data_IF_116770451235
#
_entry.id   IF_116770451235
#
_cell.length_a   1.000
_cell.length_b   1.000
_cell.length_c   1.000
_cell.angle_alpha   90.00
_cell.angle_beta   90.00
_cell.angle_gamma   90.00
#
_symmetry.space_group_name_H-M   'P 1'
#
loop_
_entity.id
_entity.type
_entity.pdbx_description
1 polymer ?
#
# COMPACT_ATOMS: atom_id res chain seq x y z
N UNK A 1 22.12 -11.19 16.24
CA UNK A 1 21.90 -10.53 17.58
C UNK A 1 21.31 -11.66 18.45
N UNK A 2 21.38 -11.33 19.61
CA UNK A 2 21.04 -12.53 20.61
C UNK A 2 19.93 -11.95 21.15
N UNK A 3 18.90 -12.20 20.99
CA UNK A 3 17.12 -12.24 20.98
C UNK A 3 16.53 -12.87 22.55
N UNK A 4 17.55 -13.45 23.53
CA UNK A 4 17.01 -14.03 24.72
C UNK A 4 17.05 -12.99 25.83
N UNK A 5 17.48 -11.75 25.65
CA UNK A 5 17.84 -10.74 26.98
C UNK A 5 16.88 -9.93 27.22
N UNK A 6 15.88 -9.77 26.24
CA UNK A 6 14.93 -8.46 26.45
C UNK A 6 15.89 -6.99 25.69
N UNK A 7 17.01 -7.28 25.15
CA UNK A 7 17.35 -6.27 24.19
C UNK A 7 17.42 -5.77 23.10
N UNK A 8 15.76 -6.36 22.72
CA UNK A 8 15.36 -6.15 21.08
C UNK A 8 15.60 -4.63 21.13
N UNK A 9 15.95 -4.12 20.33
CA UNK A 9 14.94 -2.84 20.08
C UNK A 9 13.79 -3.25 19.02
N UNK A 10 12.43 -2.95 19.90
CA UNK A 10 11.30 -3.13 19.03
C UNK A 10 10.91 -2.35 17.47
N UNK A 11 11.74 -1.64 16.88
CA UNK A 11 11.50 -0.94 15.98
C UNK A 11 13.21 -1.84 15.04
N UNK A 12 12.54 -1.31 13.50
CA UNK A 12 14.07 -1.48 12.55
C UNK A 12 15.22 -0.83 12.54
N UNK A 13 16.53 -0.98 13.02
CA UNK A 13 17.33 -0.12 13.22
C UNK A 13 17.66 0.67 12.05
N UNK A 14 17.68 0.15 10.67
CA UNK A 14 17.93 0.99 9.39
C UNK A 14 17.08 2.12 9.20
N UNK A 15 16.06 2.33 9.88
CA UNK A 15 15.57 3.22 9.84
C UNK A 15 16.02 4.41 10.47
N UNK A 16 16.79 4.98 11.82
CA UNK A 16 17.86 5.75 12.46
C UNK A 16 18.61 5.98 11.72
N UNK A 17 19.02 4.93 10.99
CA UNK A 17 20.29 5.20 10.25
C UNK A 17 19.76 5.61 8.53
N UNK A 18 18.73 5.84 8.44
CA UNK A 18 18.16 6.36 7.32
C UNK A 18 17.57 8.01 7.67
N UNK A 19 17.09 7.80 8.96
CA UNK A 19 16.25 9.50 9.53
C UNK A 19 17.47 10.29 9.54
N UNK A 20 18.54 9.71 10.30
CA UNK A 20 19.91 10.58 10.54
C UNK A 20 20.29 11.47 9.87
N UNK A 21 20.28 11.60 8.80
CA UNK A 21 20.64 11.68 7.67
C UNK A 21 19.62 12.91 7.19
N UNK A 22 18.33 12.82 7.12
CA UNK A 22 17.02 13.30 6.51
C UNK A 22 16.59 14.10 7.81
N UNK A 23 17.01 14.01 8.95
CA UNK A 23 16.73 15.25 10.11
C UNK A 23 16.53 16.96 9.92
N UNK A 24 17.85 17.01 9.23
CA UNK A 24 17.92 18.37 8.76
C UNK A 24 17.03 19.16 7.82
N UNK A 25 16.49 17.79 6.64
CA UNK A 25 15.58 18.20 5.91
C UNK A 25 14.25 18.59 6.51
N UNK A 26 13.70 17.42 7.07
CA UNK A 26 12.99 17.36 8.06
C UNK A 26 12.24 18.55 8.28
N UNK A 27 13.30 18.72 9.32
CA UNK A 27 12.79 20.15 10.04
C UNK A 27 13.45 21.40 9.38
N UNK A 28 13.65 21.27 8.60
CA UNK A 28 13.59 22.62 7.51
C UNK A 28 12.25 22.63 7.05
N UNK A 29 11.67 21.68 6.59
CA UNK A 29 10.28 21.87 5.48
C UNK A 29 9.04 21.73 6.48
N UNK A 30 9.54 22.02 7.62
CA UNK A 30 8.47 22.02 8.97
C UNK A 30 7.64 20.85 9.05
N UNK A 31 7.80 19.81 8.33
CA UNK A 31 7.58 18.19 8.06
C UNK A 31 7.48 17.83 9.51
N UNK A 32 5.87 17.28 9.69
CA UNK A 32 5.30 16.52 11.03
C UNK A 32 5.88 15.29 10.27
N UNK A 33 6.70 14.55 10.92
CA UNK A 33 7.14 13.41 10.83
C UNK A 33 6.33 12.53 11.95
N UNK A 34 6.08 11.15 11.17
CA UNK A 34 4.77 10.60 11.71
C UNK A 34 5.67 8.80 11.47
N UNK A 35 6.14 8.08 12.49
CA UNK A 35 6.86 6.54 11.82
C UNK A 35 6.64 5.70 12.87
N UNK A 36 6.38 4.64 12.74
CA UNK A 36 6.28 3.28 13.91
C UNK A 36 7.67 2.58 13.32
N UNK A 37 8.21 2.66 12.67
CA UNK A 37 9.40 2.05 12.09
C UNK A 37 9.37 0.40 12.15
N UNK A 38 7.95 0.12 11.55
CA UNK A 38 7.56 -1.60 11.60
C UNK A 38 7.08 -2.39 12.77
N UNK A 39 7.30 -1.71 14.31
CA UNK A 39 7.39 -2.56 15.39
C UNK A 39 6.74 -1.89 16.45
N UNK A 40 6.71 -2.84 17.39
CA UNK A 40 6.13 -2.70 18.61
C UNK A 40 6.27 -1.86 19.64
N UNK A 41 7.82 -1.19 19.87
CA UNK A 41 8.37 -0.74 20.89
C UNK A 41 7.71 0.88 20.61
N UNK A 42 7.44 1.40 20.16
CA UNK A 42 6.66 3.19 20.13
C UNK A 42 7.14 4.10 20.98
N UNK A 43 7.60 3.46 21.99
CA UNK A 43 8.25 4.65 23.17
C UNK A 43 9.77 4.26 22.71
N UNK A 44 10.61 3.33 23.32
CA UNK A 44 11.89 3.42 22.82
C UNK A 44 12.19 3.96 21.61
N UNK A 45 11.44 3.81 20.46
CA UNK A 45 11.59 4.51 18.96
C UNK A 45 12.04 6.02 19.41
N UNK A 46 11.19 6.67 19.93
CA UNK A 46 10.70 8.08 20.45
C UNK A 46 11.99 8.38 20.90
N UNK A 47 12.14 8.03 22.31
CA UNK A 47 13.39 8.22 22.78
C UNK A 47 14.55 7.92 22.26
N UNK A 48 14.84 7.42 21.70
CA UNK A 48 16.14 6.80 20.57
C UNK A 48 16.16 8.53 19.69
N UNK A 49 14.92 8.76 18.91
CA UNK A 49 14.95 9.71 17.78
C UNK A 49 14.76 10.97 18.55
N UNK A 50 14.17 11.19 19.75
CA UNK A 50 14.72 12.34 20.46
C UNK A 50 16.45 12.91 20.76
N UNK A 51 17.05 12.00 21.29
CA UNK A 51 18.23 11.48 21.85
C UNK A 51 19.04 12.13 20.37
N UNK A 52 18.81 11.50 19.47
CA UNK A 52 19.32 11.51 17.95
C UNK A 52 19.19 13.33 17.67
N UNK A 53 17.84 14.00 17.87
CA UNK A 53 17.65 15.66 17.22
C UNK A 53 18.41 16.06 18.27
N UNK A 54 18.66 16.06 19.91
CA UNK A 54 19.27 16.42 21.03
C UNK A 54 20.68 16.92 20.63
N UNK A 55 21.61 15.73 20.26
CA UNK A 55 22.66 15.58 19.51
C UNK A 55 23.27 16.62 18.83
N UNK A 56 22.52 17.28 17.76
CA UNK A 56 22.85 17.87 16.98
C UNK A 56 22.61 19.42 17.06
N UNK A 57 22.48 19.88 18.94
CA UNK A 57 23.08 20.96 19.28
C UNK A 57 22.30 22.44 18.84
N UNK A 58 21.65 22.16 18.11
CA UNK A 58 20.97 23.37 17.32
C UNK A 58 19.79 23.47 17.45
N UNK A 59 19.34 22.25 18.31
CA UNK A 59 17.66 21.58 18.25
C UNK A 59 16.92 22.32 19.37
N UNK A 60 15.83 22.88 20.02
CA UNK A 60 15.06 22.55 21.03
C UNK A 60 13.64 21.97 21.24
N UNK A 61 14.08 21.02 21.63
CA UNK A 61 12.37 20.55 22.17
C UNK A 61 11.88 21.05 23.43
N UNK A 62 10.11 21.59 23.16
CA UNK A 62 9.43 22.28 23.81
C UNK A 62 8.25 21.11 24.33
N UNK A 63 7.74 20.26 25.32
CA UNK A 63 6.49 19.59 25.57
C UNK A 63 5.58 20.83 25.66
N UNK A 64 4.71 20.47 24.66
CA UNK A 64 3.31 21.50 24.67
C UNK A 64 1.79 20.57 24.33
N UNK A 65 1.65 19.00 24.91
CA UNK A 65 0.79 19.01 25.49
C UNK A 65 1.11 17.29 25.68
N UNK A 66 0.26 16.58 26.12
CA UNK A 66 0.36 15.26 26.38
C UNK A 66 0.49 14.69 24.79
N UNK A 67 1.52 14.00 24.53
CA UNK A 67 1.94 13.32 23.70
C UNK A 67 2.21 14.17 22.70
N UNK A 68 2.47 15.80 22.79
CA UNK A 68 3.33 16.68 21.46
C UNK A 68 4.32 17.62 22.18
N UNK A 69 5.16 17.35 21.28
CA UNK A 69 6.60 17.94 21.29
C UNK A 69 6.63 18.55 20.08
N UNK A 70 7.25 20.39 20.55
CA UNK A 70 7.45 21.02 19.43
C UNK A 70 9.12 21.34 19.09
N UNK A 71 9.49 21.33 17.87
CA UNK A 71 10.86 21.10 17.73
C UNK A 71 11.35 23.09 16.87
N UNK A 72 12.12 23.29 17.76
CA UNK A 72 12.45 25.10 17.43
C UNK A 72 13.95 24.96 17.14
N UNK A 73 14.98 26.38 16.74
CA UNK A 73 16.36 26.27 16.64
C UNK A 73 16.71 26.07 15.60
N UNK A 74 16.49 25.16 14.45
CA UNK A 74 17.19 24.54 13.42
C UNK A 74 16.91 25.74 12.13
N UNK A 75 18.40 25.99 11.64
CA UNK A 75 18.45 27.17 10.35
C UNK A 75 19.02 26.25 9.18
N UNK A 76 18.29 26.18 8.18
CA UNK A 76 18.54 25.45 6.94
C UNK A 76 18.49 26.44 5.55
N UNK A 77 18.99 25.70 4.61
CA UNK A 77 18.90 26.32 2.82
C UNK A 77 18.00 25.68 2.62
N UNK A 78 17.31 26.41 0.84
CA UNK A 78 15.79 26.04 0.70
C UNK A 78 15.53 24.72 0.31
N UNK A 79 14.17 24.05 0.39
CA UNK A 79 13.97 22.58 0.01
C UNK A 79 14.20 22.39 -1.39
N UNK A 80 14.71 20.76 -1.46
CA UNK A 80 14.32 20.18 -2.68
C UNK A 80 12.81 20.52 -3.31
N UNK A 81 12.42 20.31 -5.05
CA UNK A 81 11.17 20.30 -5.06
C UNK A 81 10.05 19.32 -5.28
N UNK A 82 10.52 18.53 -4.36
CA UNK A 82 9.17 17.46 -4.26
C UNK A 82 9.12 17.30 -3.03
N UNK A 83 7.30 16.86 -2.69
CA UNK A 83 7.72 15.88 -1.73
C UNK A 83 6.85 14.48 -1.77
N UNK A 84 6.97 13.88 -0.57
CA UNK A 84 7.37 12.47 -0.88
C UNK A 84 5.63 11.85 0.58
N UNK A 85 4.63 11.60 -0.16
CA UNK A 85 3.56 10.92 0.85
C UNK A 85 3.00 9.69 0.59
N UNK A 86 2.99 9.37 1.80
CA UNK A 86 2.84 7.54 2.11
C UNK A 86 1.29 7.44 2.62
N UNK A 87 0.39 7.40 2.05
CA UNK A 87 -0.90 7.06 2.65
C UNK A 87 -1.21 5.94 2.57
N UNK A 88 -1.69 5.44 4.10
CA UNK A 88 -1.80 3.79 4.56
C UNK A 88 -3.45 4.00 4.56
N UNK A 89 -4.34 2.58 3.96
CA UNK A 89 -5.72 2.63 3.72
C UNK A 89 -5.65 1.42 4.28
N UNK A 90 -7.31 0.73 4.74
CA UNK A 90 -7.40 -0.55 5.47
C UNK A 90 -8.10 -0.94 4.13
N UNK A 91 -7.16 -2.22 3.49
CA UNK A 91 -7.14 -3.11 2.42
C UNK A 91 -7.80 -4.29 2.87
N UNK A 92 -8.66 -4.23 3.78
CA UNK A 92 -9.44 -6.03 4.72
C UNK A 92 -8.75 -6.66 5.48
N UNK A 93 -8.79 -7.61 5.50
CA UNK A 93 -8.37 -9.07 6.42
C UNK A 93 -8.74 -10.08 5.46
N UNK A 94 -7.14 -10.96 5.34
CA UNK A 94 -6.78 -11.59 4.24
C UNK A 94 -6.36 -12.75 5.10
N UNK A 95 -7.03 -14.22 4.60
CA UNK A 95 -6.79 -15.65 5.09
C UNK A 95 -6.02 -16.22 3.81
N UNK A 96 -5.02 -16.55 4.21
CA UNK A 96 -4.17 -17.72 3.10
C UNK A 96 -3.90 -19.07 3.69
N UNK A 97 -4.45 -20.32 2.64
CA UNK A 97 -3.83 -21.81 3.15
C UNK A 97 -3.24 -22.71 1.58
N UNK A 98 -2.24 -23.05 2.25
CA UNK A 98 -0.82 -23.93 1.21
C UNK A 98 -1.33 -25.47 1.51
N UNK A 99 -1.37 -26.07 0.73
CA UNK A 99 -1.48 -27.49 0.86
C UNK A 99 -0.26 -27.91 -0.42
N UNK A 100 1.04 -28.60 0.05
CA UNK A 100 1.80 -29.49 -0.75
C UNK A 100 0.72 -30.52 -1.44
N UNK A 101 0.77 -30.81 -2.59
CA UNK A 101 0.25 -31.93 -3.81
C UNK A 101 1.09 -32.59 -4.29
N UNK A 102 1.24 -33.84 -4.24
CA UNK A 102 2.17 -34.63 -5.15
C UNK A 102 1.15 -36.24 -5.74
N UNK A 103 2.12 -36.24 -7.02
CA UNK A 103 1.39 -37.38 -7.75
C UNK A 103 1.13 -37.06 -8.62
N UNK A 104 0.11 -37.70 -9.33
CA UNK A 104 -0.92 -37.96 -11.02
C UNK A 104 -1.48 -37.58 -10.26
N UNK A 105 -2.51 -36.82 -11.48
CA UNK A 105 -3.83 -35.69 -11.51
C UNK A 105 -4.12 -34.47 -11.08
N UNK A 106 -3.21 -33.49 -10.74
CA UNK A 106 -2.99 -32.49 -9.63
C UNK A 106 -4.24 -31.64 -9.89
N UNK A 107 -4.75 -31.42 -11.55
CA UNK A 107 -5.61 -30.78 -11.80
C UNK A 107 -6.91 -31.28 -11.29
N UNK A 108 -7.03 -33.06 -11.25
CA UNK A 108 -8.46 -33.03 -10.73
C UNK A 108 -9.12 -32.88 -9.24
N UNK A 109 -7.49 -33.24 -8.74
CA UNK A 109 -7.26 -33.16 -6.82
C UNK A 109 -7.51 -31.72 -6.79
N UNK A 110 -7.18 -30.93 -7.44
CA UNK A 110 -7.46 -29.70 -7.29
C UNK A 110 -8.79 -28.87 -7.37
N UNK A 111 -9.29 -29.82 -8.19
CA UNK A 111 -10.83 -29.25 -8.42
C UNK A 111 -12.03 -29.94 -6.99
N UNK A 112 -11.48 -31.37 -7.50
CA UNK A 112 -12.08 -32.02 -5.75
C UNK A 112 -11.68 -31.49 -4.22
N UNK A 113 -10.83 -30.91 -4.47
CA UNK A 113 -10.51 -30.30 -3.27
C UNK A 113 -11.36 -28.84 -3.29
N UNK A 114 -11.11 -28.13 -4.02
CA UNK A 114 -11.98 -26.90 -4.13
C UNK A 114 -13.55 -27.21 -3.99
N UNK A 115 -14.04 -27.78 -5.06
CA UNK A 115 -15.46 -28.37 -4.74
C UNK A 115 -15.25 -28.74 -2.84
N UNK A 116 -14.46 -29.63 -2.37
CA UNK A 116 -14.90 -29.81 -1.12
C UNK A 116 -14.98 -28.83 -0.08
N UNK A 117 -14.35 -27.91 -0.27
CA UNK A 117 -13.86 -26.39 0.32
C UNK A 117 -14.82 -25.30 0.26
N UNK A 118 -16.10 -25.24 -1.09
CA UNK A 118 -17.08 -25.02 -1.57
C UNK A 118 -18.24 -25.32 -0.51
N UNK A 119 -18.38 -26.27 -0.63
CA UNK A 119 -19.13 -27.36 0.04
C UNK A 119 -19.40 -27.13 1.45
N UNK A 120 -18.00 -27.27 1.94
CA UNK A 120 -17.61 -26.84 3.91
C UNK A 120 -18.17 -25.67 4.33
N UNK A 121 -17.80 -24.72 3.33
CA UNK A 121 -17.89 -23.25 3.97
C UNK A 121 -19.48 -22.65 3.66
N UNK A 122 -19.91 -23.65 2.58
CA UNK A 122 -21.37 -23.51 2.43
C UNK A 122 -21.14 -22.00 1.84
N UNK A 123 -22.97 -22.33 0.93
CA UNK A 123 -23.12 -20.64 0.29
C UNK A 123 -23.15 -19.35 0.61
N UNK A 124 -23.53 -19.42 2.84
CA UNK A 124 -23.64 -18.18 2.67
C UNK A 124 -22.40 -17.47 3.54
N UNK A 125 -21.41 -19.09 3.93
CA UNK A 125 -20.14 -18.07 3.98
C UNK A 125 -19.27 -17.35 2.67
N UNK A 126 -19.52 -17.78 1.90
CA UNK A 126 -19.03 -18.18 0.54
C UNK A 126 -19.67 -16.47 -0.18
N UNK A 127 -20.67 -16.39 0.32
CA UNK A 127 -21.59 -14.82 -0.18
C UNK A 127 -21.04 -13.71 0.66
N UNK A 128 -19.86 -13.90 1.62
CA UNK A 128 -19.69 -12.93 2.65
C UNK A 128 -18.10 -12.63 2.03
N UNK A 129 -17.16 -13.47 1.33
CA UNK A 129 -16.23 -12.99 0.73
C UNK A 129 -16.02 -12.32 -0.29
N UNK A 130 -15.47 -11.47 -0.52
CA UNK A 130 -15.46 -10.48 -1.70
C UNK A 130 -14.54 -10.64 -2.99
N UNK A 131 -14.13 -12.08 -2.30
CA UNK A 131 -13.05 -12.47 -3.43
C UNK A 131 -12.76 -14.35 -2.96
N UNK A 132 -12.94 -15.37 -3.71
CA UNK A 132 -12.27 -16.94 -3.47
C UNK A 132 -11.63 -17.33 -4.56
N UNK A 133 -10.29 -17.73 -4.37
CA UNK A 133 -9.62 -18.17 -5.70
C UNK A 133 -8.76 -19.10 -5.12
N UNK A 134 -8.33 -20.45 -5.93
CA UNK A 134 -7.30 -21.37 -5.79
C UNK A 134 -6.88 -21.25 -6.84
N UNK A 135 -5.52 -21.53 -6.58
CA UNK A 135 -4.55 -21.49 -7.23
C UNK A 135 -3.31 -22.65 -7.00
N UNK A 136 -2.37 -22.96 -8.08
CA UNK A 136 -2.11 -24.74 -8.56
C UNK A 136 -0.25 -23.80 -9.26
N UNK A 137 0.92 -24.21 -8.53
CA UNK A 137 2.04 -23.38 -8.52
C UNK A 137 3.05 -24.89 -9.16
N UNK A 138 3.48 -24.71 -10.44
CA UNK A 138 4.43 -25.97 -11.10
C UNK A 138 3.47 -27.25 -11.37
N UNK A 139 3.97 -27.74 -11.35
CA UNK A 139 3.56 -29.41 -12.45
C UNK A 139 4.15 -30.47 -12.12
N UNK A 140 3.73 -31.54 -11.86
CA UNK A 140 4.38 -32.54 -11.46
C UNK A 140 5.13 -33.00 -13.08
N UNK A 141 6.20 -33.27 -13.53
CA UNK A 141 6.81 -33.88 -14.90
C UNK A 141 6.42 -35.21 -14.59
N UNK A 142 6.66 -36.04 -16.03
CA UNK A 142 6.56 -37.46 -16.28
C UNK A 142 7.46 -38.29 -15.62
N UNK A 143 7.55 -39.14 -14.94
CA UNK A 143 8.37 -39.78 -14.23
C UNK A 143 9.48 -39.12 -13.17
N UNK A 144 9.03 -38.35 -12.38
CA UNK A 144 9.49 -37.21 -11.67
C UNK A 144 11.06 -38.14 -10.60
N UNK A 145 11.85 -37.21 -10.69
CA UNK A 145 13.17 -38.14 -10.15
C UNK A 145 13.62 -38.07 -8.77
N UNK A 146 12.53 -37.06 -7.95
CA UNK A 146 12.14 -36.88 -6.80
C UNK A 146 10.72 -36.51 -6.66
N UNK A 147 10.15 -36.58 -5.13
CA UNK A 147 9.27 -35.84 -4.20
C UNK A 147 9.20 -34.31 -4.67
N UNK A 148 10.70 -33.76 -4.36
CA UNK A 148 10.47 -32.36 -4.19
C UNK A 148 10.31 -32.19 -5.78
N UNK A 149 10.58 -32.73 -7.07
CA UNK A 149 10.38 -32.32 -8.36
C UNK A 149 8.89 -32.44 -8.72
N UNK A 150 8.29 -32.96 -8.09
CA UNK A 150 6.44 -33.45 -8.55
C UNK A 150 5.67 -32.80 -7.46
N UNK A 151 6.40 -32.66 -5.77
CA UNK A 151 5.02 -31.57 -5.46
C UNK A 151 4.87 -29.98 -6.18
N UNK A 152 3.73 -30.37 -6.27
CA UNK A 152 2.95 -29.36 -6.85
C UNK A 152 2.38 -27.98 -5.59
N UNK A 153 2.34 -26.95 -5.49
CA UNK A 153 2.09 -25.78 -4.28
C UNK A 153 0.99 -25.91 -4.49
N UNK A 154 -0.75 -26.05 -3.84
CA UNK A 154 -1.97 -25.45 -4.02
C UNK A 154 -2.46 -24.02 -2.96
N UNK A 155 -2.60 -23.44 -3.47
CA UNK A 155 -2.73 -22.47 -2.52
C UNK A 155 -3.95 -21.74 -2.82
N UNK A 156 -5.40 -21.27 -1.53
CA UNK A 156 -6.10 -20.83 -1.84
C UNK A 156 -6.22 -19.73 -0.78
N UNK A 157 -7.00 -18.34 -1.52
CA UNK A 157 -7.13 -17.01 -0.85
C UNK A 157 -8.50 -16.60 -1.10
N UNK A 158 -8.54 -15.99 0.34
CA UNK A 158 -10.17 -15.35 0.49
C UNK A 158 -9.66 -14.17 1.36
N UNK A 159 -10.02 -13.07 1.42
CA UNK A 159 -10.41 -11.40 1.91
C UNK A 159 -11.51 -12.18 2.56
N UNK A 160 -11.66 -12.15 4.34
CA UNK A 160 -12.50 -11.65 5.26
C UNK A 160 -12.65 -11.24 6.33
N UNK A 161 -13.58 -10.83 7.12
CA UNK A 161 -13.61 -9.78 8.80
C UNK A 161 -13.85 -11.34 9.32
N UNK A 162 -12.47 -11.59 10.00
CA UNK A 162 -12.74 -12.69 11.40
C UNK A 162 -13.05 -11.54 12.61
N UNK A 163 -13.67 -11.66 13.77
CA UNK A 163 -13.77 -11.18 14.71
C UNK A 163 -12.30 -11.91 14.99
N UNK A 164 -11.37 -10.55 16.47
CA UNK A 164 -10.37 -10.60 16.62
C UNK A 164 -10.45 -11.87 17.46
N UNK A 165 -9.78 -13.13 17.55
CA UNK A 165 -9.46 -14.27 18.38
C UNK A 165 -8.93 -13.26 19.24
N UNK A 166 -9.15 -14.75 20.78
CA UNK A 166 -7.47 -14.32 21.98
C UNK A 166 -6.67 -15.09 21.23
N UNK A 167 -5.43 -14.44 21.33
CA UNK A 167 -4.10 -14.56 21.19
C UNK A 167 -3.25 -15.29 22.22
N UNK A 168 -2.52 -16.40 22.18
CA UNK A 168 -1.82 -17.04 22.89
C UNK A 168 -0.47 -16.85 22.28
N UNK A 169 0.35 -15.88 22.73
CA UNK A 169 1.42 -15.68 22.09
C UNK A 169 2.47 -16.46 22.95
N UNK A 170 2.90 -18.16 22.28
CA UNK A 170 4.03 -18.77 23.31
C UNK A 170 5.23 -18.10 22.72
N UNK A 171 5.67 -17.57 23.57
CA UNK A 171 7.28 -17.04 23.21
C UNK A 171 8.01 -18.09 23.39
N UNK A 172 9.12 -18.64 22.35
CA UNK A 172 10.08 -19.91 21.65
C UNK A 172 10.93 -19.95 23.17
N UNK A 173 11.19 -19.47 24.26
CA UNK A 173 12.03 -19.86 25.09
C UNK A 173 11.13 -20.35 26.02
N UNK A 174 11.39 -21.66 26.48
CA UNK A 174 10.89 -22.90 27.45
C UNK A 174 10.75 -22.26 28.81
N UNK A 175 10.98 -20.90 29.46
CA UNK A 175 10.75 -20.56 30.38
C UNK A 175 9.72 -18.90 30.51
N UNK A 176 9.09 -18.81 29.98
CA UNK A 176 8.54 -17.62 29.49
C UNK A 176 6.61 -18.34 29.91
N UNK A 177 6.08 -17.90 30.32
CA UNK A 177 4.92 -18.10 30.55
C UNK A 177 4.04 -17.64 29.33
N UNK A 178 3.02 -18.61 28.71
CA UNK A 178 2.33 -17.66 27.79
C UNK A 178 1.83 -16.44 27.80
N UNK A 179 1.45 -15.63 27.10
CA UNK A 179 1.07 -14.19 27.42
C UNK A 179 -0.26 -14.12 26.42
N UNK A 180 -1.70 -14.58 27.23
CA UNK A 180 -2.81 -14.34 26.34
C UNK A 180 -3.51 -12.84 26.17
N UNK A 181 -3.73 -12.78 25.12
CA UNK A 181 -4.18 -11.34 24.51
C UNK A 181 -5.60 -11.16 24.28
N UNK A 182 -6.55 -10.79 25.02
CA UNK A 182 -7.72 -10.86 24.55
C UNK A 182 -8.37 -9.92 23.96
N UNK A 183 -9.15 -10.08 23.14
CA UNK A 183 -10.07 -9.42 22.06
C UNK A 183 -10.46 -7.70 22.65
N UNK A 184 -9.95 -6.55 21.76
CA UNK A 184 -10.14 -5.45 22.34
C UNK A 184 -11.47 -4.94 22.90
N UNK A 185 -12.15 -4.63 23.81
CA UNK A 185 -13.04 -4.94 24.20
C UNK A 185 -14.07 -3.30 23.61
N UNK A 186 -13.06 -2.25 23.77
CA UNK A 186 -13.32 -0.86 22.72
C UNK A 186 -13.44 -1.13 21.22
N UNK A 187 -14.53 -1.02 20.55
CA UNK A 187 -14.20 -1.12 18.86
C UNK A 187 -14.50 -0.07 18.48
N UNK A 188 -14.38 0.60 17.36
CA UNK A 188 -15.02 1.57 16.47
C UNK A 188 -16.23 0.75 15.39
N UNK A 189 -17.01 1.06 15.48
CA UNK A 189 -17.72 1.02 14.17
C UNK A 189 -17.08 0.82 13.12
N UNK A 190 -16.53 0.53 11.76
CA UNK A 190 -15.80 0.59 10.73
C UNK A 190 -16.41 1.85 10.09
N UNK A 191 -16.63 2.91 9.64
CA UNK A 191 -17.13 3.38 8.61
C UNK A 191 -17.23 3.19 7.26
N UNK A 192 -18.45 3.29 7.01
CA UNK A 192 -18.57 2.62 5.22
C UNK A 192 -17.24 2.97 4.23
N UNK A 193 -17.17 1.65 3.34
CA UNK A 193 -16.14 1.88 2.26
C UNK A 193 -15.83 3.38 1.53
N UNK A 194 -15.01 3.61 1.34
CA UNK A 194 -14.36 4.65 0.77
C UNK A 194 -15.29 5.34 0.15
N UNK A 195 -16.33 6.19 -0.51
CA UNK A 195 -16.84 6.32 -1.48
C UNK A 195 -15.99 7.06 -2.84
N UNK A 196 -16.90 6.29 -3.83
CA UNK A 196 -15.86 6.56 -5.17
C UNK A 196 -17.31 7.89 -5.48
N UNK A 197 -16.49 8.68 -6.18
CA UNK A 197 -17.11 10.05 -6.68
C UNK A 197 -16.60 10.37 -7.93
N UNK A 198 -17.25 11.03 -9.16
CA UNK A 198 -16.91 11.46 -10.39
C UNK A 198 -15.78 13.19 -9.87
N UNK A 199 -15.04 13.52 -10.84
CA UNK A 199 -14.32 14.92 -10.47
C UNK A 199 -15.93 15.89 -9.83
N UNK A 200 -15.53 16.39 -8.47
CA UNK A 200 -15.93 17.62 -7.69
C UNK A 200 -15.26 18.71 -8.47
N UNK A 201 -16.95 19.80 -8.53
CA UNK A 201 -16.46 21.12 -9.66
C UNK A 201 -15.57 21.03 -11.01
N UNK A 202 -16.13 20.06 -11.81
CA UNK A 202 -15.14 19.89 -13.05
C UNK A 202 -14.89 21.31 -14.06
N UNK A 203 -14.21 21.13 -14.53
CA UNK A 203 -13.51 22.60 -15.03
C UNK A 203 -13.06 21.97 -16.79
N UNK A 204 -13.56 22.75 -18.06
CA UNK A 204 -13.47 22.35 -18.96
C UNK A 204 -12.22 22.44 -19.43
N UNK A 205 -11.38 21.27 -19.40
CA UNK A 205 -10.33 21.16 -20.11
C UNK A 205 -9.40 21.78 -21.08
N UNK A 206 -10.42 22.43 -21.95
CA UNK A 206 -10.41 23.31 -23.24
C UNK A 206 -10.02 24.78 -22.66
N UNK A 207 -9.99 24.85 -21.51
CA UNK A 207 -10.23 26.91 -20.72
C UNK A 207 -8.59 26.55 -20.60
N UNK A 208 -7.85 25.70 -20.55
CA UNK A 208 -6.57 25.58 -19.96
C UNK A 208 -5.52 25.98 -21.32
N UNK A 209 -6.10 26.59 -22.34
CA UNK A 209 -5.00 26.91 -23.44
C UNK A 209 -5.48 25.56 -24.45
N UNK A 210 -4.34 25.85 -25.55
CA UNK A 210 -3.97 24.79 -26.66
C UNK A 210 -3.85 24.24 -25.95
N UNK A 211 -3.69 22.47 -26.50
CA UNK A 211 -2.95 21.60 -25.74
C UNK A 211 -1.86 20.94 -26.99
N UNK A 212 -0.78 20.15 -26.65
CA UNK A 212 -0.07 19.26 -27.53
C UNK A 212 0.08 17.67 -26.73
N UNK A 213 -0.37 16.92 -27.88
CA UNK A 213 0.50 15.21 -27.38
C UNK A 213 1.74 14.94 -26.15
N UNK A 214 1.31 14.30 -25.39
CA UNK A 214 2.24 14.29 -24.32
C UNK A 214 2.06 13.01 -23.33
N UNK A 215 3.28 12.68 -22.47
CA UNK A 215 2.82 11.90 -21.95
C UNK A 215 2.32 12.66 -20.55
N UNK A 216 1.39 11.81 -19.72
CA UNK A 216 1.02 12.71 -18.57
C UNK A 216 1.96 12.70 -17.59
N UNK A 217 3.10 11.91 -17.35
CA UNK A 217 4.31 11.75 -16.34
C UNK A 217 5.01 13.02 -16.84
N UNK A 218 4.88 14.06 -17.47
CA UNK A 218 5.40 14.99 -17.97
C UNK A 218 5.54 16.17 -16.98
N UNK A 219 3.89 16.05 -16.36
CA UNK A 219 3.18 17.28 -16.06
C UNK A 219 2.44 16.95 -14.51
N UNK A 220 2.96 15.61 -14.40
CA UNK A 220 2.14 15.03 -13.32
C UNK A 220 3.20 14.07 -12.14
N UNK A 221 3.02 13.89 -11.27
CA UNK A 221 3.74 13.47 -10.12
C UNK A 221 2.65 12.19 -9.82
N UNK A 222 3.64 10.57 -9.72
CA UNK A 222 2.63 9.52 -9.11
C UNK A 222 3.28 8.74 -8.70
N UNK A 223 2.49 7.93 -7.35
CA UNK A 223 3.10 7.48 -6.46
C UNK A 223 1.72 5.53 -6.42
N UNK A 224 2.19 5.12 -6.22
CA UNK A 224 1.58 3.24 -6.03
C UNK A 224 2.02 2.30 -4.79
N UNK A 225 1.24 1.56 -4.46
CA UNK A 225 0.94 0.56 -3.10
C UNK A 225 0.22 -0.61 -3.38
N UNK A 226 0.33 -1.73 -3.01
CA UNK A 226 -0.91 -3.13 -2.79
C UNK A 226 -1.24 -3.18 -1.72
N UNK A 227 -2.33 -3.42 -1.41
CA UNK A 227 -2.30 -4.52 -0.71
C UNK A 227 -3.29 -5.75 -1.40
N UNK A 228 -2.60 -6.70 -1.53
CA UNK A 228 -3.04 -8.19 -1.63
C UNK A 228 -3.41 -8.25 -3.25
N UNK A 229 -4.41 -8.43 -3.59
CA UNK A 229 -4.76 -7.98 -5.27
C UNK A 229 -5.33 -7.01 -5.73
N UNK A 230 -5.58 -5.80 -4.52
CA UNK A 230 -5.81 -4.45 -4.53
C UNK A 230 -4.54 -4.00 -4.66
N UNK A 231 -4.99 -2.66 -5.79
CA UNK A 231 -3.64 -1.58 -5.14
C UNK A 231 -4.21 -0.45 -5.50
N UNK A 232 -3.27 0.68 -4.95
CA UNK A 232 -3.65 2.09 -5.32
C UNK A 232 -2.74 3.27 -6.37
N UNK A 233 -3.27 4.29 -6.90
CA UNK A 233 -2.30 4.96 -7.33
C UNK A 233 -2.95 6.78 -7.21
N UNK A 234 -2.00 7.34 -6.68
CA UNK A 234 -2.05 8.66 -6.67
C UNK A 234 -1.48 9.13 -8.04
N UNK A 235 -1.78 10.33 -8.26
CA UNK A 235 -1.26 11.46 -9.18
C UNK A 235 -1.28 12.69 -8.62
N UNK A 236 -0.71 13.81 -8.83
CA UNK A 236 -0.35 15.16 -7.89
C UNK A 236 0.00 15.63 -8.89
N UNK A 237 -0.36 17.41 -8.97
CA UNK A 237 -0.35 18.22 -9.65
C UNK A 237 1.19 18.91 -9.18
N UNK A 238 2.31 19.81 -10.11
CA UNK A 238 3.17 20.37 -9.90
C UNK A 238 2.68 21.53 -8.85
N UNK A 239 1.83 21.89 -9.28
CA UNK A 239 1.67 23.55 -8.27
C UNK A 239 -0.17 23.62 -8.23
N UNK A 240 -0.88 24.56 -7.03
CA UNK A 240 -1.62 24.72 -7.06
C UNK A 240 -3.03 24.76 -8.39
N UNK A 241 -2.12 25.35 -9.31
CA UNK A 241 -2.62 25.84 -10.59
C UNK A 241 -3.10 24.97 -11.50
N UNK A 242 -2.71 23.83 -11.54
CA UNK A 242 -2.21 22.34 -12.00
C UNK A 242 -3.71 21.21 -11.61
N UNK A 243 -3.57 21.97 -9.95
CA UNK A 243 -4.92 21.15 -9.40
C UNK A 243 -6.03 20.63 -9.99
N UNK A 244 -6.78 22.18 -10.38
CA UNK A 244 -8.24 21.65 -11.39
C UNK A 244 -8.20 21.54 -12.33
N UNK A 245 -7.37 21.34 -13.21
CA UNK A 245 -7.17 20.45 -14.37
C UNK A 245 -6.97 18.80 -14.01
N UNK A 246 -5.81 18.17 -12.95
CA UNK A 246 -5.92 17.25 -13.22
C UNK A 246 -7.18 16.64 -12.49
N UNK A 247 -7.73 17.19 -11.27
CA UNK A 247 -9.22 16.97 -10.88
C UNK A 247 -9.90 16.84 -11.78
N UNK A 248 -10.36 17.72 -12.99
CA UNK A 248 -10.81 17.10 -14.28
C UNK A 248 -11.20 16.04 -14.96
N UNK A 249 -9.79 16.30 -14.88
CA UNK A 249 -9.35 14.89 -16.51
C UNK A 249 -9.49 13.57 -15.62
N UNK A 250 -8.55 13.17 -14.39
CA UNK A 250 -8.86 12.36 -13.94
C UNK A 250 -9.97 11.67 -13.65
N UNK A 251 -10.84 11.48 -14.38
CA UNK A 251 -12.58 10.40 -13.75
C UNK A 251 -11.79 8.76 -13.62
N UNK A 252 -12.43 8.25 -13.08
CA UNK A 252 -12.32 6.93 -13.33
C UNK A 252 -12.46 6.74 -14.69
N UNK A 253 -13.73 6.97 -15.76
CA UNK A 253 -13.71 6.28 -17.09
C UNK A 253 -12.62 6.97 -17.97
N UNK A 254 -11.65 7.80 -17.83
CA UNK A 254 -10.15 8.46 -17.85
C UNK A 254 -9.44 7.63 -17.61
N UNK A 255 -9.48 6.61 -16.31
CA UNK A 255 -8.26 6.02 -15.98
C UNK A 255 -8.24 4.87 -16.68
N UNK A 256 -9.84 4.20 -16.94
CA UNK A 256 -9.99 2.82 -17.19
C UNK A 256 -9.90 3.58 -18.93
N UNK A 257 -9.79 4.59 -19.67
CA UNK A 257 -9.19 4.69 -21.13
C UNK A 257 -7.65 4.49 -21.40
N UNK A 258 -6.96 5.07 -20.12
CA UNK A 258 -5.13 5.12 -20.12
C UNK A 258 -5.09 3.45 -19.63
N UNK A 259 -5.98 2.42 -19.06
CA UNK A 259 -5.72 1.01 -18.81
C UNK A 259 -5.85 0.41 -20.20
N UNK A 260 -6.49 0.67 -21.09
CA UNK A 260 -6.91 0.51 -22.14
C UNK A 260 -7.55 -1.03 -21.76
N UNK A 261 -6.66 -1.62 -22.58
CA UNK A 261 -6.37 -3.56 -22.69
C UNK A 261 -6.38 -4.12 -21.51
N UNK A 262 -5.79 -3.29 -20.22
CA UNK A 262 -5.17 -3.91 -19.06
C UNK A 262 -6.65 -3.85 -18.02
N UNK A 263 -7.28 -3.12 -18.45
CA UNK A 263 -8.67 -3.02 -17.47
C UNK A 263 -9.69 -3.91 -18.28
N UNK A 264 -10.04 -5.14 -16.95
CA UNK A 264 -11.05 -6.06 -17.41
C UNK A 264 -12.32 -5.90 -16.31
N UNK A 265 -12.82 -4.76 -16.64
CA UNK A 265 -14.10 -4.37 -15.54
C UNK A 265 -14.15 -4.29 -13.96
N UNK A 266 -13.01 -4.19 -13.31
CA UNK A 266 -12.75 -4.28 -12.03
C UNK A 266 -12.82 -3.26 -11.57
N UNK A 267 -13.65 -3.22 -10.19
CA UNK A 267 -14.08 -1.91 -9.37
C UNK A 267 -12.80 -0.70 -8.91
N UNK A 268 -13.35 0.82 -9.35
CA UNK A 268 -12.73 2.06 -9.08
C UNK A 268 -13.46 2.15 -8.27
N UNK A 269 -12.48 2.90 -7.27
CA UNK A 269 -12.80 3.81 -6.07
C UNK A 269 -11.80 4.90 -6.63
N UNK A 270 -12.52 6.07 -6.84
CA UNK A 270 -11.56 7.64 -6.76
C UNK A 270 -12.11 8.34 -5.63
N UNK A 271 -11.27 9.01 -5.21
CA UNK A 271 -10.67 10.22 -4.59
C UNK A 271 -10.14 11.48 -4.56
N UNK A 272 -10.35 12.80 -3.77
CA UNK A 272 -9.99 13.90 -3.89
C UNK A 272 -8.90 14.17 -2.80
N UNK A 273 -7.74 14.59 -3.00
CA UNK A 273 -6.58 15.42 -1.84
C UNK A 273 -6.71 16.97 -1.87
N UNK A 274 -7.23 17.16 -2.25
CA UNK A 274 -7.35 19.07 -2.44
C UNK A 274 -6.64 19.51 -1.66
N UNK A 275 -5.68 19.32 -0.50
CA UNK A 275 -4.81 20.09 0.12
C UNK A 275 -3.25 19.78 -0.42
N UNK A 276 -3.24 18.38 -0.56
CA UNK A 276 -1.95 17.80 -1.97
C UNK A 276 -2.27 17.96 -3.09
N UNK A 277 -3.38 18.72 -3.55
CA UNK A 277 -3.41 18.98 -5.24
C UNK A 277 -3.50 17.17 -6.31
N UNK A 278 -4.01 16.53 -5.38
CA UNK A 278 -3.83 14.60 -5.16
C UNK A 278 -5.52 14.10 -6.09
N UNK A 279 -5.29 13.45 -7.07
CA UNK A 279 -6.46 12.29 -7.35
C UNK A 279 -5.92 11.22 -7.01
N UNK A 280 -6.48 10.33 -6.43
CA UNK A 280 -6.42 8.97 -6.11
C UNK A 280 -7.30 8.39 -6.48
N UNK A 281 -6.90 6.94 -6.75
CA UNK A 281 -7.91 5.65 -7.35
C UNK A 281 -7.04 4.43 -6.29
N UNK A 282 -7.89 3.67 -5.90
CA UNK A 282 -8.06 2.42 -5.24
C UNK A 282 -8.58 1.26 -6.38
N UNK A 283 -7.77 0.51 -6.98
CA UNK A 283 -7.98 -0.10 -8.41
C UNK A 283 -8.38 -1.23 -7.22
N UNK A 284 -9.21 -2.18 -7.81
CA UNK A 284 -9.24 -3.79 -6.81
C UNK A 284 -9.49 -4.27 -7.87
N UNK A 285 -8.83 -5.77 -7.01
CA UNK A 285 -8.33 -6.86 -7.96
C UNK A 285 -7.71 -6.66 -9.09
N UNK A 286 -6.80 -5.94 -9.21
CA UNK A 286 -6.28 -5.64 -10.76
C UNK A 286 -4.81 -5.95 -10.64
N UNK A 287 -3.81 -6.78 -9.51
CA UNK A 287 -2.73 -7.45 -9.40
C UNK A 287 -2.68 -8.92 -9.19
N UNK A 288 -3.77 -9.40 -10.44
CA UNK A 288 -4.46 -10.68 -10.54
C UNK A 288 -4.41 -11.28 -8.77
N UNK A 289 -3.63 -11.29 -8.17
CA UNK A 289 -3.90 -12.11 -7.09
C UNK A 289 -2.99 -11.83 -5.49
N UNK A 290 -1.90 -10.68 -6.16
CA UNK A 290 -0.92 -9.92 -5.85
C UNK A 290 0.61 -10.87 -5.42
N UNK A 291 1.25 -10.62 -4.54
CA UNK A 291 2.83 -10.56 -4.83
C UNK A 291 2.80 -11.88 -4.04
N UNK A 292 2.18 -12.53 -3.75
CA UNK A 292 2.57 -14.32 -3.69
C UNK A 292 1.94 -15.32 -4.89
N UNK A 293 1.20 -14.48 -5.82
CA UNK A 293 0.10 -15.26 -6.27
C UNK A 293 0.04 -14.12 -7.82
N UNK A 294 0.27 -14.30 -8.67
CA UNK A 294 0.28 -13.76 -9.90
C UNK A 294 1.10 -14.20 -11.07
N UNK A 295 0.06 -13.94 -12.15
CA UNK A 295 0.51 -13.95 -13.77
C UNK A 295 1.36 -13.13 -14.16
N UNK A 296 1.38 -11.51 -14.04
CA UNK A 296 2.00 -10.86 -14.44
C UNK A 296 3.35 -10.67 -13.85
N UNK A 297 4.15 -9.39 -14.41
CA UNK A 297 5.12 -9.16 -13.56
C UNK A 297 5.18 -7.77 -12.74
N UNK A 298 4.04 -7.05 -12.55
CA UNK A 298 3.56 -6.36 -11.68
C UNK A 298 3.00 -6.32 -10.68
N UNK A 299 3.60 -7.41 -9.64
CA UNK A 299 3.29 -8.29 -8.26
C UNK A 299 2.94 -7.26 -7.28
N UNK A 300 3.25 -5.76 -7.61
CA UNK A 300 3.19 -4.75 -6.22
C UNK A 300 2.58 -3.94 -6.53
N UNK A 301 2.25 -3.45 -8.29
CA UNK A 301 1.30 -2.36 -8.60
C UNK A 301 2.50 -1.22 -8.66
N UNK A 302 3.67 -1.45 -8.84
CA UNK A 302 4.96 -0.31 -9.12
C UNK A 302 5.16 -0.19 -10.28
N UNK A 303 4.68 -0.45 -10.92
CA UNK A 303 4.74 -0.44 -12.66
C UNK A 303 3.87 0.21 -13.44
N UNK A 304 2.34 0.03 -12.79
CA UNK A 304 1.29 0.47 -13.36
C UNK A 304 0.98 1.63 -13.06
N UNK A 305 1.85 3.08 -12.37
CA UNK A 305 2.21 4.30 -12.80
C UNK A 305 2.91 4.86 -13.27
N UNK A 306 4.11 4.04 -13.70
CA UNK A 306 4.86 4.62 -14.60
C UNK A 306 3.94 4.45 -16.16
N UNK A 307 3.61 3.19 -16.06
CA UNK A 307 2.87 2.84 -17.51
C UNK A 307 1.41 4.06 -17.80
N UNK A 308 0.47 4.28 -16.51
CA UNK A 308 -0.09 5.25 -17.17
C UNK A 308 0.60 6.99 -16.87
N UNK A 309 1.52 6.96 -16.20
CA UNK A 309 2.61 8.09 -16.94
C UNK A 309 2.46 8.63 -18.22
N UNK A 310 3.13 7.06 -18.79
CA UNK A 310 3.42 6.79 -20.50
C UNK A 310 2.50 6.97 -21.24
N UNK A 311 1.72 7.26 -20.73
CA UNK A 311 0.27 7.32 -21.74
C UNK A 311 0.10 8.61 -21.91
N UNK A 312 0.00 9.10 -23.18
CA UNK A 312 -0.09 10.13 -24.41
C UNK A 312 -1.59 10.55 -24.07
N UNK A 313 -1.63 11.96 -23.81
CA UNK A 313 -2.99 12.47 -23.49
C UNK A 313 -2.60 14.32 -24.34
N UNK A 314 -3.79 14.84 -24.43
CA UNK A 314 -3.69 16.19 -24.66
C UNK A 314 -3.20 16.51 -23.84
N UNK A 315 -1.95 17.45 -23.14
CA UNK A 315 -1.75 18.07 -22.17
C UNK A 315 -1.62 19.53 -22.76
N UNK A 316 -2.01 20.34 -21.95
CA UNK A 316 -2.03 21.86 -22.01
C UNK A 316 -0.74 22.72 -22.08
N UNK A 317 -0.27 23.38 -23.07
CA UNK A 317 0.94 24.40 -23.51
C UNK A 317 1.50 25.01 -22.31
N UNK A 318 -0.08 25.57 -21.37
CA UNK A 318 0.74 26.35 -20.58
C UNK A 318 1.61 25.29 -19.42
N UNK A 319 0.96 23.95 -19.27
CA UNK A 319 1.80 23.26 -18.12
C UNK A 319 3.10 22.60 -18.79
N UNK A 320 3.06 22.54 -20.16
CA UNK A 320 4.12 22.09 -20.77
C UNK A 320 5.17 23.10 -20.87
N UNK A 321 4.86 24.65 -21.07
CA UNK A 321 6.38 25.46 -20.55
C UNK A 321 6.42 26.24 -19.31
N UNK A 322 5.84 25.38 -18.56
CA UNK A 322 6.73 25.33 -16.81
C UNK A 322 8.40 24.46 -16.75
N UNK A 323 7.93 23.17 -17.39
CA UNK A 323 9.37 22.60 -17.22
C UNK A 323 8.68 20.48 -17.43
N UNK A 324 8.93 19.97 -17.74
CA UNK A 324 9.06 18.66 -17.92
C UNK A 324 9.98 18.03 -16.34
N UNK A 325 8.78 17.01 -15.86
CA UNK A 325 9.48 16.28 -14.63
C UNK A 325 10.74 15.36 -14.99
#
# INVERSE_FOLDING_TARGET
MDYSNGDCIGYEPSFLEALEPALEDIAKKGLKLACNAGCVATKDLYEEVVKMVEEKDQAVFTQIGENRVRLSGMVGRPPPSTTKCGLTAFGGYQAEVHWPMVGLDIGEKVRLLEAQLRHGFGKERLDRLDYWNVTVYGSAPENPRSQNVCTVDFTEYFPTLIPQPTQTIRLSQGYLQPITIEPPTETISHPAPQPTYAPTDPVQLSSFGPTTKSPLGRVVYSTTGDKGSDFNVGFFAQDESESPWLRSLLSSAKLVELMGVDYHGQKIDRMEFPRLWAVHCLLHNHLDRGVTTNTTHDVVGKFIAEYLKAKYIDVSNFFLAKGTL
#
